data_IF_724628351940
#
_entry.id   IF_724628351940
#
_cell.length_a   1.000
_cell.length_b   1.000
_cell.length_c   1.000
_cell.angle_alpha   90.00
_cell.angle_beta   90.00
_cell.angle_gamma   90.00
#
_symmetry.space_group_name_H-M   'P 1'
#
loop_
_entity.id
_entity.type
_entity.pdbx_description
1 polymer ?
#
# COMPACT_ATOMS: atom_id res chain seq x y z
N UNK A 1 22.60 3.41 -30.91
CA UNK A 1 22.26 4.10 -29.37
C UNK A 1 20.95 4.15 -28.90
N UNK A 2 20.38 3.50 -28.42
CA UNK A 2 18.95 3.89 -27.64
C UNK A 2 19.01 5.28 -26.88
N UNK A 3 18.31 6.23 -27.73
CA UNK A 3 18.00 7.72 -26.48
C UNK A 3 17.39 6.98 -25.42
N UNK A 4 17.73 6.60 -24.55
CA UNK A 4 16.23 6.51 -23.31
C UNK A 4 15.55 7.92 -23.08
N UNK A 5 14.19 7.73 -23.27
CA UNK A 5 13.53 9.12 -22.78
C UNK A 5 13.76 9.77 -21.34
N UNK A 6 14.30 10.34 -21.19
CA UNK A 6 13.72 11.11 -19.11
C UNK A 6 12.56 10.87 -18.50
N UNK A 7 12.91 10.05 -17.62
CA UNK A 7 11.44 10.11 -16.85
C UNK A 7 11.83 10.95 -15.77
N UNK A 8 10.67 11.95 -16.37
CA UNK A 8 10.49 13.22 -15.33
C UNK A 8 8.97 12.69 -14.50
N UNK A 9 9.66 13.12 -13.50
CA UNK A 9 8.57 12.71 -11.93
C UNK A 9 8.72 14.01 -11.09
N UNK A 10 8.25 14.65 -11.17
CA UNK A 10 8.71 16.12 -9.72
C UNK A 10 7.75 16.65 -9.71
N UNK A 11 8.04 17.93 -8.91
CA UNK A 11 7.46 18.91 -7.92
C UNK A 11 7.21 19.96 -8.92
N UNK A 12 5.39 20.27 -9.36
CA UNK A 12 5.08 21.22 -10.05
C UNK A 12 4.88 22.42 -9.13
N UNK A 13 5.94 23.74 -9.63
CA UNK A 13 5.96 25.02 -8.77
C UNK A 13 5.27 26.18 -9.72
N UNK A 14 4.81 27.10 -9.56
CA UNK A 14 4.51 28.53 -10.29
C UNK A 14 5.79 29.08 -10.37
N UNK A 15 6.25 29.86 -11.56
CA UNK A 15 7.67 30.43 -12.02
C UNK A 15 7.28 32.31 -10.97
N UNK A 16 6.61 32.61 -10.37
CA UNK A 16 6.22 33.90 -9.86
C UNK A 16 6.26 33.85 -8.20
N UNK A 17 7.26 34.05 -8.00
CA UNK A 17 6.93 34.23 -6.41
C UNK A 17 6.49 35.73 -5.93
N UNK A 18 5.24 35.48 -5.41
CA UNK A 18 4.36 36.76 -4.55
C UNK A 18 3.94 36.48 -2.96
N UNK A 19 4.90 36.98 -2.42
CA UNK A 19 4.49 36.85 -0.68
C UNK A 19 3.33 37.79 -0.40
N UNK A 20 2.38 36.85 -0.03
CA UNK A 20 1.29 36.96 0.47
C UNK A 20 1.17 37.56 1.98
N UNK A 21 0.81 39.29 2.32
CA UNK A 21 0.36 39.53 3.76
C UNK A 21 0.61 38.94 5.24
N UNK A 22 1.60 39.03 6.25
CA UNK A 22 1.89 38.71 7.44
C UNK A 22 0.54 39.98 8.02
N UNK A 23 -0.19 39.09 8.97
CA UNK A 23 -0.86 39.43 10.06
C UNK A 23 0.04 38.50 11.47
N UNK A 24 -0.05 39.33 12.74
CA UNK A 24 0.05 38.58 13.44
C UNK A 24 -1.69 38.06 14.33
N UNK A 25 -1.80 36.73 14.73
CA UNK A 25 -2.29 36.10 15.52
C UNK A 25 -2.07 36.35 16.48
N UNK A 26 -2.90 37.75 17.61
CA UNK A 26 -2.51 37.81 19.28
C UNK A 26 -3.65 36.57 19.72
N UNK A 27 -3.04 36.18 20.52
CA UNK A 27 -4.10 35.49 22.13
C UNK A 27 -5.63 35.57 21.89
N UNK A 28 -5.77 34.18 21.75
CA UNK A 28 -6.90 33.64 23.41
C UNK A 28 -6.19 32.75 24.23
N UNK A 29 -6.09 33.07 24.94
CA UNK A 29 -5.72 31.69 26.17
C UNK A 29 -7.18 31.86 26.92
N UNK A 30 -7.55 30.32 27.15
CA UNK A 30 -8.39 30.29 28.30
C UNK A 30 -8.76 28.58 27.83
N UNK A 31 -8.62 28.12 28.74
CA UNK A 31 -8.68 26.62 29.78
C UNK A 31 -9.18 25.56 28.21
N UNK A 32 -8.15 24.82 28.24
CA UNK A 32 -8.78 23.08 28.58
C UNK A 32 -7.57 22.22 29.20
N UNK A 33 -7.23 22.34 30.14
CA UNK A 33 -6.00 21.05 30.92
C UNK A 33 -6.92 19.67 30.78
N UNK A 34 -6.22 18.75 29.69
CA UNK A 34 -6.18 17.55 30.16
C UNK A 34 -7.01 16.82 28.54
N UNK A 35 -6.15 17.42 27.79
CA UNK A 35 -5.78 16.16 26.20
C UNK A 35 -4.61 16.12 26.09
N UNK A 36 -4.10 15.06 26.92
CA UNK A 36 -2.59 14.25 26.86
C UNK A 36 -2.24 14.38 24.98
N UNK A 37 -1.41 15.28 24.78
CA UNK A 37 -1.32 15.29 22.93
C UNK A 37 -0.50 14.22 22.75
N UNK A 38 -1.44 13.66 21.98
CA UNK A 38 -1.65 12.58 20.79
C UNK A 38 -0.19 12.35 19.86
N UNK A 39 0.47 11.69 20.02
CA UNK A 39 1.80 11.25 19.13
C UNK A 39 1.49 11.15 17.85
N UNK A 40 2.19 12.06 16.87
CA UNK A 40 1.94 12.11 15.67
C UNK A 40 1.72 10.92 14.86
N UNK A 41 1.94 9.74 15.24
CA UNK A 41 1.21 7.98 14.87
C UNK A 41 -0.36 7.95 15.35
N UNK A 42 -0.40 8.31 16.61
CA UNK A 42 -1.95 7.93 17.06
C UNK A 42 -2.81 8.76 16.40
N UNK A 43 -2.29 10.36 16.41
CA UNK A 43 -3.21 10.99 15.31
C UNK A 43 -3.75 10.52 14.50
N UNK A 44 -2.93 10.11 13.15
CA UNK A 44 -3.31 9.23 12.23
C UNK A 44 -3.77 8.11 12.41
N UNK A 45 -3.81 7.13 13.25
CA UNK A 45 -4.39 6.00 13.29
C UNK A 45 -6.15 6.02 13.74
N UNK A 46 -6.09 7.33 14.81
CA UNK A 46 -7.61 8.06 15.21
C UNK A 46 -8.10 8.41 14.19
N UNK A 47 -7.73 9.05 12.76
CA UNK A 47 -8.48 9.90 12.05
C UNK A 47 -8.59 8.79 11.12
N UNK A 48 -7.60 7.62 10.66
CA UNK A 48 -7.92 6.92 9.82
C UNK A 48 -9.00 5.40 10.52
N UNK A 49 -9.23 5.52 11.76
CA UNK A 49 -9.84 4.63 12.61
C UNK A 49 -11.52 5.63 12.48
N UNK A 50 -11.36 6.66 12.41
CA UNK A 50 -12.94 7.50 12.67
C UNK A 50 -13.21 7.34 10.84
N UNK A 51 -12.11 8.04 9.95
CA UNK A 51 -13.00 8.08 8.52
C UNK A 51 -12.77 6.66 7.63
N UNK A 52 -11.88 6.04 7.94
CA UNK A 52 -11.28 4.85 6.83
C UNK A 52 -11.89 3.36 7.19
N UNK A 53 -11.82 3.35 8.40
CA UNK A 53 -11.80 1.90 9.39
C UNK A 53 -13.47 1.65 9.26
N UNK A 54 -13.78 2.52 9.98
CA UNK A 54 -15.21 2.25 10.35
C UNK A 54 -16.34 2.48 9.23
N UNK A 55 -16.03 3.07 7.92
CA UNK A 55 -16.73 2.87 6.65
C UNK A 55 -16.48 1.58 5.92
N UNK A 56 -15.24 0.89 6.25
CA UNK A 56 -14.83 -0.40 5.88
C UNK A 56 -15.18 -1.63 6.46
N UNK A 57 -15.35 -1.31 8.12
CA UNK A 57 -15.88 -1.95 8.90
C UNK A 57 -17.67 -2.49 8.29
N UNK A 58 -18.58 -1.46 7.43
CA UNK A 58 -19.85 -1.88 7.44
C UNK A 58 -20.05 -2.14 6.56
N UNK A 59 -19.08 -1.78 5.39
CA UNK A 59 -18.98 -2.15 3.46
C UNK A 59 -18.73 -3.91 3.74
N UNK A 60 -17.77 -3.77 4.19
CA UNK A 60 -17.42 -5.62 4.35
C UNK A 60 -17.36 -6.43 5.12
N UNK A 61 -18.64 -6.09 6.11
CA UNK A 61 -18.99 -7.07 6.61
C UNK A 61 -19.85 -8.35 6.32
N UNK A 62 -18.79 -9.57 6.15
CA UNK A 62 -18.59 -10.76 5.90
C UNK A 62 -17.52 -11.11 4.44
N UNK A 63 -17.26 -9.75 4.25
CA UNK A 63 -15.99 -10.15 2.71
C UNK A 63 -14.90 -10.14 3.24
N UNK A 64 -14.20 -9.62 4.73
CA UNK A 64 -13.01 -9.50 5.50
C UNK A 64 -12.64 -11.05 5.22
N UNK A 65 -13.26 -11.96 5.77
CA UNK A 65 -12.61 -13.38 5.18
C UNK A 65 -12.00 -13.65 4.25
N UNK A 66 -12.75 -13.49 3.19
CA UNK A 66 -12.60 -13.42 1.84
C UNK A 66 -11.01 -12.86 1.62
N UNK A 67 -10.72 -11.47 2.03
CA UNK A 67 -9.62 -10.84 1.84
C UNK A 67 -8.10 -11.32 2.56
N UNK A 68 -8.37 -12.12 3.91
CA UNK A 68 -7.22 -12.36 4.59
C UNK A 68 -7.47 -13.57 5.06
N UNK A 69 -7.96 -14.46 4.49
CA UNK A 69 -7.95 -15.81 4.43
C UNK A 69 -6.55 -16.92 4.67
N UNK A 70 -6.33 -17.29 6.00
CA UNK A 70 -5.12 -18.21 5.85
C UNK A 70 -5.60 -19.57 5.69
N UNK A 71 -4.62 -20.18 5.21
CA UNK A 71 -4.64 -21.61 5.17
C UNK A 71 -4.44 -21.95 6.34
N UNK A 72 -6.19 -22.24 6.88
CA UNK A 72 -5.88 -22.75 8.70
C UNK A 72 -7.29 -23.02 8.90
N UNK A 73 -7.39 -24.16 9.99
CA UNK A 73 -8.57 -25.20 9.93
C UNK A 73 -8.92 -24.93 11.48
N UNK A 74 -9.71 -24.05 11.89
CA UNK A 74 -10.36 -24.17 12.84
C UNK A 74 -11.89 -24.02 12.98
N UNK A 75 -11.45 -25.28 14.24
CA UNK A 75 -13.40 -25.96 14.74
C UNK A 75 -14.34 -24.77 14.78
N UNK A 76 -15.35 -24.69 13.79
CA UNK A 76 -16.71 -23.72 14.02
C UNK A 76 -17.62 -24.37 14.20
N UNK A 77 -17.87 -25.68 14.04
CA UNK A 77 -19.30 -25.99 14.59
C UNK A 77 -19.20 -27.54 14.78
N UNK A 78 -20.44 -28.41 15.29
CA UNK A 78 -20.84 -29.49 14.90
C UNK A 78 -21.88 -29.37 14.01
N UNK A 79 -22.20 -30.21 13.00
CA UNK A 79 -23.49 -30.68 12.55
C UNK A 79 -23.54 -32.11 12.26
N UNK A 80 -24.62 -32.46 11.69
CA UNK A 80 -24.99 -33.90 11.37
C UNK A 80 -24.23 -34.78 10.29
N UNK A 81 -23.88 -35.59 10.46
CA UNK A 81 -23.24 -36.41 9.57
C UNK A 81 -24.18 -36.71 7.85
N UNK A 82 -23.43 -36.52 6.78
CA UNK A 82 -24.15 -36.67 5.68
C UNK A 82 -23.19 -37.92 4.75
N UNK A 83 -23.72 -38.22 4.33
CA UNK A 83 -23.39 -39.67 3.45
C UNK A 83 -22.29 -38.69 2.14
N UNK A 84 -21.16 -38.91 2.30
CA UNK A 84 -20.43 -38.74 1.73
C UNK A 84 -18.72 -37.87 2.99
N UNK A 85 -19.31 -37.50 3.63
CA UNK A 85 -18.41 -37.09 4.92
C UNK A 85 -17.72 -37.87 5.19
N UNK A 86 -16.07 -37.34 5.14
CA UNK A 86 -15.18 -37.90 5.93
C UNK A 86 -15.29 -38.09 7.47
N UNK A 87 -15.04 -39.25 7.94
CA UNK A 87 -15.23 -39.93 9.05
C UNK A 87 -14.05 -39.51 9.88
N UNK A 88 -12.79 -39.29 9.47
CA UNK A 88 -11.81 -39.04 10.61
C UNK A 88 -12.12 -37.80 10.98
N UNK A 89 -13.71 -37.10 10.55
CA UNK A 89 -13.71 -35.75 11.50
C UNK A 89 -15.27 -35.50 12.14
N UNK A 90 -15.26 -37.32 12.35
CA UNK A 90 -16.57 -37.29 13.16
C UNK A 90 -15.92 -36.89 14.68
N UNK A 91 -17.09 -36.62 15.21
CA UNK A 91 -16.79 -36.12 16.53
C UNK A 91 -17.81 -37.29 17.98
N UNK A 92 -16.83 -38.33 18.34
CA UNK A 92 -16.96 -39.52 18.85
C UNK A 92 -17.46 -39.28 20.14
N UNK A 93 -17.21 -38.05 20.95
CA UNK A 93 -17.92 -37.52 21.80
C UNK A 93 -19.34 -37.83 22.27
N UNK A 94 -19.68 -36.56 21.15
CA UNK A 94 -20.94 -35.87 20.90
C UNK A 94 -21.55 -36.87 20.19
N UNK A 95 -21.58 -37.77 19.06
CA UNK A 95 -22.25 -38.73 18.64
C UNK A 95 -22.45 -40.13 19.52
N UNK A 96 -21.76 -39.99 20.58
CA UNK A 96 -21.91 -41.27 21.49
C UNK A 96 -22.64 -39.97 23.04
N UNK A 97 -22.97 -39.34 22.79
CA UNK A 97 -24.12 -38.84 24.07
C UNK A 97 -25.88 -38.35 22.81
N UNK A 98 -25.52 -37.82 21.83
CA UNK A 98 -26.77 -37.42 20.94
C UNK A 98 -27.47 -38.97 20.25
N UNK A 99 -26.72 -40.22 20.21
CA UNK A 99 -26.57 -41.35 19.98
C UNK A 99 -26.99 -41.12 18.00
N UNK A 100 -26.48 -39.78 17.81
CA UNK A 100 -26.37 -39.32 16.16
C UNK A 100 -25.04 -38.98 15.98
N UNK A 101 -24.49 -39.22 14.92
CA UNK A 101 -23.16 -39.30 14.06
C UNK A 101 -23.33 -37.88 13.77
N UNK A 102 -22.10 -36.89 14.22
CA UNK A 102 -22.17 -35.67 14.42
C UNK A 102 -20.12 -35.43 13.59
N UNK A 103 -20.12 -34.47 13.03
CA UNK A 103 -18.86 -34.28 12.10
C UNK A 103 -18.47 -32.61 12.70
N UNK A 104 -17.46 -32.81 12.52
CA UNK A 104 -16.35 -31.14 12.78
C UNK A 104 -16.46 -30.56 11.74
N UNK A 105 -17.51 -29.10 12.14
CA UNK A 105 -17.15 -28.29 10.90
C UNK A 105 -15.73 -27.80 10.90
N UNK A 106 -14.94 -27.76 10.12
CA UNK A 106 -13.63 -26.85 10.28
C UNK A 106 -13.92 -26.11 9.24
N UNK A 107 -13.51 -24.60 9.52
CA UNK A 107 -13.37 -23.22 8.43
C UNK A 107 -11.82 -22.96 8.97
N UNK A 108 -11.18 -22.92 7.67
CA UNK A 108 -10.07 -22.40 7.98
C UNK A 108 -9.75 -21.09 8.20
N UNK A 109 -8.89 -20.37 9.03
CA UNK A 109 -8.64 -19.57 9.79
C UNK A 109 -7.39 -19.37 10.10
N UNK A 110 -6.17 -19.48 9.63
CA UNK A 110 -4.82 -19.09 10.56
C UNK A 110 -4.50 -18.32 10.47
N UNK A 111 -4.06 -17.47 11.59
CA UNK A 111 -3.40 -16.33 11.26
C UNK A 111 -2.35 -16.38 10.10
N UNK A 112 -2.89 -14.75 9.60
CA UNK A 112 -1.96 -14.77 8.09
C UNK A 112 -0.61 -13.38 9.24
N UNK A 113 0.31 -13.95 8.10
CA UNK A 113 1.50 -12.76 8.60
C UNK A 113 1.39 -12.31 6.98
N UNK A 114 1.48 -10.78 7.26
CA UNK A 114 1.00 -9.72 6.13
C UNK A 114 2.86 -8.85 6.57
N UNK A 115 3.25 -8.64 4.87
CA UNK A 115 3.99 -7.98 4.74
C UNK A 115 4.15 -6.84 3.75
N UNK A 116 4.68 -5.51 4.40
CA UNK A 116 4.24 -4.23 3.64
C UNK A 116 6.07 -4.16 3.21
N UNK A 117 6.07 -4.19 2.25
CA UNK A 117 7.03 -4.06 1.15
C UNK A 117 7.53 -2.40 0.60
N UNK A 118 7.96 -1.70 0.84
CA UNK A 118 7.36 -0.11 0.68
C UNK A 118 8.51 0.26 0.05
N UNK A 119 8.76 1.02 -1.13
CA UNK A 119 9.57 1.91 -1.64
C UNK A 119 9.05 3.68 -1.29
N UNK A 120 10.21 3.94 -0.73
CA UNK A 120 10.52 5.25 -0.30
C UNK A 120 11.43 6.46 -0.94
N UNK A 121 11.68 5.90 -1.66
CA UNK A 121 12.92 6.38 -2.71
C UNK A 121 11.67 7.79 -3.03
N UNK A 122 13.13 8.86 -3.41
CA UNK A 122 12.38 10.67 -3.77
C UNK A 122 10.99 10.58 -4.76
N UNK A 123 11.02 9.84 -5.62
CA UNK A 123 9.65 10.04 -6.38
C UNK A 123 8.48 9.70 -5.97
N UNK A 124 8.63 9.06 -4.73
CA UNK A 124 7.04 8.95 -3.77
C UNK A 124 6.76 10.17 -2.85
N UNK A 125 7.63 11.27 -2.61
CA UNK A 125 7.45 11.97 -2.23
C UNK A 125 6.99 13.48 -3.24
N UNK A 126 6.96 12.56 -4.31
CA UNK A 126 5.83 13.52 -5.11
C UNK A 126 4.48 13.78 -4.61
N UNK A 127 4.29 14.87 -4.97
CA UNK A 127 2.74 15.74 -4.75
C UNK A 127 2.34 16.51 -5.89
N UNK A 128 1.35 17.08 -6.46
CA UNK A 128 0.78 18.13 -6.73
C UNK A 128 0.81 19.35 -5.69
N UNK A 129 1.14 20.65 -5.83
CA UNK A 129 0.92 21.97 -4.72
C UNK A 129 -0.20 21.77 -4.65
N UNK A 130 -1.30 21.45 -5.34
CA UNK A 130 -3.23 21.51 -5.21
C UNK A 130 -3.83 20.29 -4.49
N UNK A 131 -2.57 19.40 -4.37
CA UNK A 131 -3.28 18.23 -3.88
C UNK A 131 -2.79 18.25 -1.95
N UNK A 132 -4.10 17.86 -1.51
CA UNK A 132 -4.15 17.91 -0.48
C UNK A 132 -3.08 16.44 -0.04
N UNK A 133 -2.67 15.77 -1.03
CA UNK A 133 -2.20 14.39 -0.48
C UNK A 133 -1.12 14.10 -1.65
N UNK A 134 0.48 14.25 -1.06
CA UNK A 134 1.24 13.39 -1.80
C UNK A 134 1.39 12.05 -1.39
N UNK A 135 2.21 11.36 -2.33
CA UNK A 135 1.74 9.73 -2.54
C UNK A 135 2.43 9.07 -1.64
N UNK A 136 3.84 9.69 -0.62
CA UNK A 136 3.90 8.99 0.55
C UNK A 136 2.69 9.36 1.54
N UNK A 137 2.38 10.35 1.80
CA UNK A 137 1.06 9.88 2.83
C UNK A 137 -0.28 9.80 2.40
N UNK A 138 -0.14 9.28 1.26
CA UNK A 138 -1.30 7.94 0.59
C UNK A 138 -0.82 6.52 1.06
N UNK A 139 0.35 6.45 0.26
CA UNK A 139 1.53 5.27 1.73
C UNK A 139 1.07 4.95 2.95
N UNK A 140 1.22 5.86 3.75
CA UNK A 140 1.45 5.63 4.78
C UNK A 140 -0.33 5.35 5.35
N UNK A 141 -0.91 6.28 5.02
CA UNK A 141 -2.79 5.68 5.21
C UNK A 141 -3.17 4.45 4.93
N UNK A 142 -2.98 3.88 3.79
CA UNK A 142 -3.04 2.96 2.96
C UNK A 142 -2.59 1.82 3.78
N UNK A 143 -0.90 1.45 4.27
CA UNK A 143 -0.47 0.85 5.08
C UNK A 143 -1.20 0.81 6.78
N UNK A 144 -0.94 1.67 7.15
CA UNK A 144 -1.56 1.86 8.65
C UNK A 144 -2.87 1.42 8.57
N UNK A 145 -4.00 1.47 7.46
CA UNK A 145 -5.31 1.26 7.50
C UNK A 145 -5.22 0.03 7.73
N UNK A 146 -4.49 -0.94 6.25
CA UNK A 146 -4.50 -2.08 6.32
C UNK A 146 -3.96 -2.99 7.88
N UNK A 147 -2.71 -2.38 8.03
CA UNK A 147 -2.22 -2.70 9.01
C UNK A 147 -3.08 -3.02 10.30
N UNK A 148 -4.18 -2.40 10.91
CA UNK A 148 -4.89 -2.09 11.45
C UNK A 148 -5.63 -2.89 11.39
N UNK A 149 -6.18 -3.20 10.21
CA UNK A 149 -7.17 -4.18 9.73
C UNK A 149 -7.19 -5.67 10.07
N UNK A 150 -5.85 -5.97 9.58
CA UNK A 150 -5.36 -7.37 9.81
C UNK A 150 -5.26 -7.22 11.65
N UNK A 151 -4.65 -6.30 11.93
CA UNK A 151 -3.96 -7.04 13.55
C UNK A 151 -5.01 -6.51 14.65
N UNK A 152 -6.38 -6.06 14.32
CA UNK A 152 -7.72 -6.18 15.02
C UNK A 152 -8.05 -7.64 14.75
N UNK A 153 -8.08 -8.47 13.92
CA UNK A 153 -8.32 -10.14 13.93
C UNK A 153 -7.24 -10.72 14.45
N UNK A 154 -6.49 -10.79 14.90
CA UNK A 154 -5.19 -11.80 15.54
C UNK A 154 -3.79 -11.44 14.68
N UNK A 155 -4.07 -11.06 13.18
CA UNK A 155 -3.00 -11.54 12.18
C UNK A 155 -1.73 -10.07 12.86
N UNK A 156 -0.35 -11.00 12.09
CA UNK A 156 0.94 -10.11 12.08
C UNK A 156 1.09 -9.50 11.14
N UNK A 157 1.79 -8.15 11.34
CA UNK A 157 2.28 -7.51 10.43
C UNK A 157 3.74 -7.01 10.46
N UNK A 158 4.18 -7.31 9.14
CA UNK A 158 5.96 -6.61 9.41
C UNK A 158 6.15 -5.58 8.49
N UNK A 159 7.31 -4.89 8.31
CA UNK A 159 7.39 -3.97 6.85
C UNK A 159 8.97 -4.16 6.49
N UNK A 160 9.18 -3.40 4.96
CA UNK A 160 10.74 -3.37 4.81
C UNK A 160 10.82 -2.25 3.96
N UNK A 161 11.28 -1.51 4.33
CA UNK A 161 11.44 -0.43 3.48
C UNK A 161 12.45 -0.19 2.81
N UNK A 162 12.37 0.60 1.90
CA UNK A 162 13.94 0.58 0.50
C UNK A 162 13.51 2.51 0.18
N UNK A 163 14.74 3.03 0.77
CA UNK A 163 15.15 4.23 0.53
C UNK A 163 16.88 4.76 1.16
N UNK A 164 17.10 4.75 -0.22
CA UNK A 164 19.14 4.74 0.01
C UNK A 164 19.39 3.84 0.19
N UNK A 165 20.71 3.71 0.81
CA UNK A 165 21.56 2.32 1.16
C UNK A 165 21.51 1.57 1.96
N UNK A 166 20.62 1.36 2.83
CA UNK A 166 20.04 -0.03 3.63
C UNK A 166 18.64 -0.40 3.80
N UNK A 167 18.23 -1.42 3.32
CA UNK A 167 16.59 -1.61 3.66
C UNK A 167 16.47 -1.90 5.12
N UNK A 168 15.94 -1.16 5.77
CA UNK A 168 15.44 -1.15 7.44
C UNK A 168 13.91 -2.32 7.35
N UNK A 169 14.03 -3.08 8.29
CA UNK A 169 13.21 -4.73 8.99
C UNK A 169 12.79 -4.30 9.71
N UNK A 170 11.08 -3.80 10.04
CA UNK A 170 9.95 -4.37 11.13
C UNK A 170 9.53 -5.88 11.60
N UNK A 171 9.99 -6.41 11.95
CA UNK A 171 9.53 -7.51 11.93
C UNK A 171 8.02 -7.85 12.58
N UNK A 172 7.43 -9.07 11.76
CA UNK A 172 5.99 -9.19 11.97
C UNK A 172 5.54 -9.58 13.26
N UNK A 173 4.78 -8.77 13.83
CA UNK A 173 3.84 -8.42 15.08
C UNK A 173 2.41 -8.33 15.13
N UNK A 174 1.85 -8.96 16.29
CA UNK A 174 0.48 -8.40 16.41
C UNK A 174 0.05 -7.50 17.09
N UNK A 175 -1.70 -7.02 17.28
CA UNK A 175 -1.93 -5.63 18.42
C UNK A 175 -1.66 -4.60 17.62
N UNK A 176 -2.64 -3.48 17.95
CA UNK A 176 -2.32 -2.14 18.26
C UNK A 176 -0.99 -1.43 18.39
N UNK A 177 -0.20 -1.59 18.86
CA UNK A 177 1.44 -1.15 19.35
C UNK A 177 2.28 -1.48 17.81
N UNK A 178 1.88 -2.38 17.43
CA UNK A 178 3.12 -2.72 15.92
C UNK A 178 2.13 -1.58 15.08
N UNK A 179 1.26 -1.51 14.66
CA UNK A 179 0.57 -0.55 14.21
C UNK A 179 1.12 1.03 14.28
N UNK A 180 1.07 1.42 15.56
CA UNK A 180 1.70 2.96 15.74
C UNK A 180 3.43 2.40 15.92
N UNK A 181 4.00 1.82 16.03
CA UNK A 181 5.52 1.28 15.78
C UNK A 181 5.89 1.44 13.98
N UNK A 182 4.85 0.90 13.10
CA UNK A 182 5.08 0.99 12.02
C UNK A 182 5.01 2.41 10.98
N UNK A 183 3.57 2.89 11.54
CA UNK A 183 3.51 4.70 11.23
C UNK A 183 4.72 5.56 12.34
N UNK A 184 5.12 4.99 12.89
CA UNK A 184 6.52 5.41 13.27
C UNK A 184 7.49 5.64 12.95
N UNK A 185 8.13 4.46 12.67
CA UNK A 185 9.14 4.06 11.60
C UNK A 185 8.97 4.65 10.48
N UNK A 186 7.95 4.96 9.90
CA UNK A 186 7.36 5.63 7.93
C UNK A 186 7.50 6.70 8.55
N UNK A 187 7.44 7.50 9.50
CA UNK A 187 7.04 8.75 9.98
C UNK A 187 8.56 9.71 9.90
N UNK A 188 9.71 8.17 10.50
CA UNK A 188 10.99 8.67 11.35
C UNK A 188 11.83 8.98 9.36
N UNK A 189 10.92 8.22 9.17
CA UNK A 189 12.09 8.00 7.18
C UNK A 189 12.54 9.34 6.66
N UNK A 190 14.02 9.31 6.55
CA UNK A 190 14.33 10.55 5.69
C UNK A 190 13.08 11.19 4.68
N UNK A 191 12.99 12.04 4.32
CA UNK A 191 13.22 12.50 2.58
C UNK A 191 14.64 12.68 2.09
N UNK A 192 14.43 11.83 1.08
CA UNK A 192 15.61 11.67 0.56
C UNK A 192 15.80 13.11 -0.85
N UNK A 193 16.65 14.19 -0.49
CA UNK A 193 16.70 15.11 -1.65
C UNK A 193 16.70 14.61 -3.29
N UNK A 194 17.92 13.60 -3.11
CA UNK A 194 18.12 12.93 -4.39
C UNK A 194 18.40 11.33 -3.79
N UNK A 195 18.31 10.93 -5.12
CA UNK A 195 18.45 9.22 -5.30
C UNK A 195 19.24 8.52 -6.30
N UNK A 196 20.13 7.80 -6.79
CA UNK A 196 20.56 7.17 -8.16
C UNK A 196 19.44 6.54 -7.79
N UNK A 197 19.03 6.60 -9.36
CA UNK A 197 17.73 5.26 -10.11
C UNK A 197 17.30 4.68 -8.97
N UNK A 198 16.18 4.58 -8.52
CA UNK A 198 15.52 3.20 -7.61
C UNK A 198 15.53 2.08 -8.28
N UNK A 199 16.15 1.56 -7.94
CA UNK A 199 15.93 -0.30 -8.03
C UNK A 199 15.18 -0.86 -6.65
N UNK A 200 14.31 -1.83 -7.30
CA UNK A 200 13.32 -2.76 -6.54
C UNK A 200 13.97 -4.07 -6.36
N UNK A 201 14.88 -4.28 -7.08
CA UNK A 201 15.50 -5.70 -7.19
C UNK A 201 16.22 -5.74 -6.02
N UNK A 202 16.91 -5.00 -5.18
CA UNK A 202 17.53 -5.40 -3.95
C UNK A 202 16.57 -5.44 -2.51
N UNK A 203 15.34 -4.84 -2.61
CA UNK A 203 14.25 -4.76 -1.57
C UNK A 203 13.65 -6.40 -1.73
N UNK A 204 13.41 -6.60 -3.16
CA UNK A 204 12.66 -7.90 -3.39
C UNK A 204 13.94 -9.32 -2.77
N UNK A 205 15.25 -8.97 -3.29
CA UNK A 205 15.88 -10.05 -2.97
C UNK A 205 16.22 -10.08 -0.98
N UNK A 206 16.22 -9.34 -0.80
CA UNK A 206 16.27 -9.06 0.62
C UNK A 206 14.75 -9.49 1.28
N UNK A 207 13.52 -9.19 0.32
CA UNK A 207 12.52 -9.78 1.58
C UNK A 207 12.29 -11.54 1.16
N UNK A 208 12.68 -11.79 0.10
CA UNK A 208 12.71 -13.15 0.01
C UNK A 208 13.85 -13.92 1.03
N UNK A 209 15.02 -13.64 1.50
CA UNK A 209 15.96 -13.80 2.63
C UNK A 209 15.21 -13.71 3.61
N UNK A 210 14.27 -12.74 4.09
CA UNK A 210 13.68 -12.20 5.06
C UNK A 210 12.52 -12.96 5.51
N UNK A 211 11.59 -13.37 4.90
CA UNK A 211 9.98 -13.78 4.99
C UNK A 211 10.29 -14.88 4.14
N UNK A 212 10.36 -16.04 5.53
CA UNK A 212 10.61 -17.51 4.99
C UNK A 212 9.27 -18.00 5.16
N UNK A 213 8.45 -17.70 5.42
CA UNK A 213 7.15 -18.55 6.08
C UNK A 213 6.17 -17.84 4.67
N UNK A 214 5.33 -18.88 4.35
CA UNK A 214 3.99 -18.14 2.83
C UNK A 214 3.69 -17.19 3.71
N UNK A 215 3.43 -16.22 3.11
CA UNK A 215 2.60 -14.68 3.83
C UNK A 215 2.33 -14.00 2.63
N UNK A 216 1.49 -12.88 3.05
CA UNK A 216 0.67 -12.11 2.60
C UNK A 216 1.58 -10.80 2.22
N UNK A 217 1.74 -10.45 0.87
CA UNK A 217 3.22 -9.56 0.94
C UNK A 217 1.97 -8.29 -0.04
N UNK A 218 2.46 -7.09 0.34
CA UNK A 218 2.19 -6.00 -0.71
C UNK A 218 3.35 -5.42 -0.70
N UNK A 219 3.43 -4.78 -1.92
CA UNK A 219 4.92 -4.12 -2.44
C UNK A 219 4.12 -2.65 -2.81
N UNK A 220 4.57 -1.86 -2.01
CA UNK A 220 4.00 -0.34 -2.46
C UNK A 220 4.92 0.51 -3.31
N UNK A 221 4.43 0.91 -4.10
CA UNK A 221 5.52 1.78 -5.14
C UNK A 221 5.18 2.42 -6.42
N UNK A 222 5.22 3.16 -6.85
CA UNK A 222 4.91 4.37 -8.28
C UNK A 222 5.90 3.03 -9.37
N UNK A 223 6.47 2.16 -9.18
CA UNK A 223 7.56 1.50 -9.53
C UNK A 223 8.15 1.81 -11.06
N UNK A 224 8.65 2.71 -10.90
CA UNK A 224 9.37 3.50 -11.29
C UNK A 224 10.43 3.16 -10.79
N UNK A 225 11.19 2.47 -11.54
CA UNK A 225 12.11 1.64 -11.41
C UNK A 225 13.10 1.08 -12.45
N UNK A 226 14.85 0.58 -12.20
CA UNK A 226 15.54 0.04 -13.03
C UNK A 226 14.93 -0.79 -13.48
N UNK A 227 15.58 -1.46 -14.68
CA UNK A 227 14.58 -3.08 -15.22
C UNK A 227 15.63 -4.00 -14.13
N UNK A 228 14.62 -4.92 -14.41
CA UNK A 228 15.34 -6.17 -13.86
C UNK A 228 14.62 -7.03 -12.65
N UNK A 229 13.52 -5.67 -11.92
CA UNK A 229 13.10 -6.52 -10.86
C UNK A 229 11.45 -7.42 -11.13
N UNK A 230 11.20 -8.04 -12.05
CA UNK A 230 10.40 -8.76 -12.29
C UNK A 230 10.40 -10.12 -12.10
N UNK A 231 11.91 -10.62 -12.40
CA UNK A 231 11.97 -12.01 -12.29
C UNK A 231 12.29 -12.09 -10.19
N UNK A 232 12.70 -11.25 -9.69
CA UNK A 232 12.94 -11.39 -8.57
C UNK A 232 11.51 -11.32 -7.81
N UNK A 233 10.49 -10.44 -8.28
CA UNK A 233 8.52 -10.40 -8.12
C UNK A 233 8.57 -11.70 -8.30
N UNK A 234 8.60 -12.11 -9.13
CA UNK A 234 7.91 -13.76 -9.70
C UNK A 234 8.49 -14.79 -8.92
N UNK A 235 9.55 -14.87 -8.80
CA UNK A 235 10.27 -15.97 -7.40
C UNK A 235 9.71 -15.48 -6.08
N UNK A 236 9.34 -14.43 -5.82
CA UNK A 236 8.46 -14.40 -4.89
C UNK A 236 7.42 -14.30 -4.31
N UNK A 237 6.40 -14.11 -5.66
CA UNK A 237 4.79 -14.50 -5.71
C UNK A 237 4.44 -16.36 -5.99
N UNK A 238 5.87 -16.99 -5.87
CA UNK A 238 5.60 -18.26 -6.32
C UNK A 238 5.58 -18.86 -4.80
N UNK A 239 5.95 -18.66 -3.95
CA UNK A 239 6.62 -19.10 -2.45
C UNK A 239 5.11 -17.90 -1.70
N UNK A 240 4.80 -16.65 -1.92
CA UNK A 240 4.20 -15.69 -1.25
C UNK A 240 2.93 -15.72 -1.97
N UNK A 241 1.51 -14.54 -1.39
CA UNK A 241 0.48 -14.67 -2.19
C UNK A 241 1.26 -12.56 -2.07
N UNK A 242 1.60 -12.64 -3.66
CA UNK A 242 1.82 -11.28 -3.39
C UNK A 242 0.63 -9.93 -4.38
N UNK A 243 0.67 -8.94 -3.73
CA UNK A 243 -0.35 -8.13 -4.19
C UNK A 243 0.34 -6.62 -4.63
N UNK A 244 0.87 -6.05 -5.82
CA UNK A 244 1.29 -5.05 -6.01
C UNK A 244 0.54 -3.96 -6.18
N UNK A 245 0.71 -2.78 -5.33
CA UNK A 245 -0.27 -1.38 -4.76
C UNK A 245 0.87 -0.82 -5.59
N UNK A 246 0.26 -0.26 -6.90
CA UNK A 246 0.96 1.03 -7.24
C UNK A 246 0.70 2.08 -7.06
N UNK A 247 1.17 3.28 -6.74
CA UNK A 247 1.11 4.56 -6.22
C UNK A 247 0.78 5.50 -7.95
N UNK A 248 0.33 6.50 -7.89
CA UNK A 248 -0.21 7.17 -8.84
C UNK A 248 -0.54 8.79 -8.76
N UNK A 249 0.18 9.34 -8.98
CA UNK A 249 -0.01 10.97 -9.23
C UNK A 249 -0.55 11.12 -10.53
N UNK A 250 -2.37 12.03 -10.59
CA UNK A 250 -2.46 11.90 -11.85
C UNK A 250 -1.48 13.05 -12.52
N UNK A 251 -1.13 14.17 -12.53
CA UNK A 251 -0.60 15.22 -12.80
C UNK A 251 1.00 14.26 -13.58
N UNK A 252 1.53 12.82 -13.39
CA UNK A 252 2.27 12.53 -13.45
C UNK A 252 2.01 11.33 -15.27
N UNK A 253 0.44 11.30 -15.67
CA UNK A 253 0.30 10.99 -16.57
C UNK A 253 -0.34 12.09 -17.46
N UNK A 254 -1.11 13.20 -17.03
CA UNK A 254 -1.56 14.27 -17.55
C UNK A 254 -1.29 15.51 -17.18
N UNK A 255 -0.56 16.76 -17.90
CA UNK A 255 -0.41 17.95 -17.55
C UNK A 255 -1.46 18.91 -17.59
N UNK A 256 -1.92 19.34 -16.72
CA UNK A 256 -2.74 20.75 -16.67
C UNK A 256 -2.14 21.87 -17.93
N UNK A 257 -3.37 22.47 -18.33
CA UNK A 257 -3.00 23.54 -19.53
C UNK A 257 -2.71 24.85 -18.43
N UNK A 258 -1.53 25.05 -17.85
CA UNK A 258 -1.53 26.38 -16.47
C UNK A 258 -0.49 27.28 -17.51
N UNK A 259 0.11 27.16 -18.24
CA UNK A 259 1.23 27.83 -18.93
C UNK A 259 2.64 27.21 -18.47
N UNK A 260 4.16 28.54 -18.24
CA UNK A 260 4.94 27.87 -18.09
C UNK A 260 5.16 27.65 -16.91
N UNK A 261 5.64 26.31 -16.77
CA UNK A 261 6.01 25.84 -14.90
C UNK A 261 7.70 25.43 -15.17
N UNK A 262 7.86 24.89 -14.08
CA UNK A 262 9.39 24.41 -14.03
C UNK A 262 9.00 22.61 -13.68
N UNK A 263 9.30 21.71 -14.09
CA UNK A 263 8.73 20.76 -13.78
C UNK A 263 10.62 19.98 -13.30
N UNK A 264 10.75 19.79 -12.11
CA UNK A 264 11.87 18.81 -11.59
C UNK A 264 11.83 17.75 -11.59
N UNK A 265 12.58 16.74 -11.68
CA UNK A 265 13.06 15.17 -12.00
C UNK A 265 13.16 14.88 -10.35
N UNK A 266 12.46 14.26 -9.55
CA UNK A 266 12.39 13.81 -8.21
C UNK A 266 13.68 12.87 -7.64
N UNK A 267 14.36 11.91 -8.81
CA UNK A 267 15.41 11.63 -8.39
C UNK A 267 16.95 12.08 -8.54
N UNK A 268 16.78 12.88 -9.77
CA UNK A 268 17.89 13.59 -9.93
C UNK A 268 18.32 15.05 -9.40
N UNK A 269 16.95 15.48 -9.11
CA UNK A 269 17.02 17.18 -8.99
C UNK A 269 16.72 17.84 -10.76
N UNK A 270 17.04 17.51 -11.39
CA UNK A 270 17.07 18.22 -12.14
C UNK A 270 15.90 18.85 -13.10
N UNK A 271 16.27 20.17 -13.46
CA UNK A 271 15.00 20.99 -13.59
C UNK A 271 14.90 21.25 -15.14
N UNK A 272 13.81 21.13 -15.68
CA UNK A 272 13.36 21.46 -17.10
C UNK A 272 12.34 22.68 -16.89
N UNK A 273 12.41 23.73 -17.59
CA UNK A 273 11.40 24.74 -17.81
C UNK A 273 10.57 24.19 -18.96
N UNK A 274 9.09 24.24 -18.97
CA UNK A 274 8.60 23.75 -20.00
C UNK A 274 7.03 24.89 -19.63
N UNK A 275 6.44 24.76 -20.90
CA UNK A 275 5.36 25.80 -21.23
C UNK A 275 4.23 24.66 -21.66
N UNK A 276 3.35 24.50 -21.21
CA UNK A 276 2.25 23.83 -20.72
C UNK A 276 0.96 23.95 -21.73
N UNK A 277 1.49 25.62 -21.94
CA UNK A 277 0.25 25.79 -23.06
C UNK A 277 0.65 25.11 -24.93
N UNK A 278 1.53 24.78 -24.67
CA UNK A 278 2.21 23.51 -25.96
C UNK A 278 1.18 22.18 -25.97
N UNK A 279 0.14 22.22 -26.65
CA UNK A 279 -0.30 20.68 -27.01
C UNK A 279 0.30 20.12 -27.47
N UNK A 280 1.37 20.28 -28.36
CA UNK A 280 2.41 19.25 -28.83
C UNK A 280 2.90 18.31 -27.83
N UNK A 281 3.71 19.43 -26.88
CA UNK A 281 4.35 19.10 -25.81
C UNK A 281 3.46 17.82 -24.39
N UNK A 282 2.66 18.47 -24.04
CA UNK A 282 1.61 17.78 -23.56
C UNK A 282 1.10 16.29 -24.01
N UNK A 283 0.80 16.48 -25.30
CA UNK A 283 0.33 15.37 -25.62
C UNK A 283 1.58 14.31 -25.84
N UNK A 284 2.90 14.50 -26.19
CA UNK A 284 4.18 13.98 -25.95
C UNK A 284 4.63 13.00 -24.60
N UNK A 285 4.18 13.56 -23.64
CA UNK A 285 4.05 13.76 -21.91
C UNK A 285 3.17 12.56 -21.94
N UNK A 286 2.15 12.85 -22.28
CA UNK A 286 1.21 11.95 -22.56
C UNK A 286 1.31 10.38 -22.83
N UNK A 287 1.86 10.73 -24.08
CA UNK A 287 2.09 9.07 -24.96
C UNK A 287 3.33 8.81 -23.89
N UNK A 288 4.05 9.16 -23.16
CA UNK A 288 5.30 8.86 -22.65
C UNK A 288 4.77 7.89 -21.58
N UNK A 289 4.12 8.60 -20.83
CA UNK A 289 3.22 8.20 -19.60
C UNK A 289 2.35 6.89 -19.69
N UNK A 290 1.86 6.82 -21.01
CA UNK A 290 0.71 5.66 -21.60
C UNK A 290 2.05 4.90 -21.49
N UNK A 291 2.80 4.52 -22.42
CA UNK A 291 3.94 3.71 -22.69
C UNK A 291 4.71 2.95 -21.55
N UNK A 292 5.03 3.96 -20.46
CA UNK A 292 5.18 3.77 -18.84
C UNK A 292 4.56 3.08 -18.30
N UNK A 293 3.16 2.79 -18.67
CA UNK A 293 2.17 2.47 -18.35
C UNK A 293 1.88 0.86 -18.22
N UNK A 294 1.83 1.28 -19.77
CA UNK A 294 1.67 -0.18 -20.22
C UNK A 294 2.72 -1.15 -20.18
N UNK A 295 4.17 -0.69 -19.77
CA UNK A 295 5.35 -1.57 -19.37
C UNK A 295 5.31 -2.00 -18.04
N UNK A 296 4.42 -1.55 -17.59
CA UNK A 296 4.89 -2.11 -15.55
C UNK A 296 3.64 -2.91 -15.77
N UNK A 297 2.22 -2.57 -16.46
CA UNK A 297 0.85 -3.52 -16.40
C UNK A 297 1.90 -4.97 -16.91
N UNK A 298 2.59 -4.71 -18.34
CA UNK A 298 3.16 -5.60 -18.76
C UNK A 298 4.38 -6.61 -17.60
N UNK A 299 4.85 -6.25 -17.21
CA UNK A 299 5.67 -6.48 -16.48
C UNK A 299 4.86 -7.18 -14.98
N UNK A 300 3.77 -6.89 -14.82
CA UNK A 300 3.19 -7.58 -14.07
C UNK A 300 2.06 -8.55 -13.97
N UNK A 301 1.81 -8.72 -15.15
CA UNK A 301 0.99 -9.70 -16.19
C UNK A 301 2.18 -11.02 -16.12
N UNK A 302 3.20 -10.16 -16.51
CA UNK A 302 4.18 -11.58 -16.69
C UNK A 302 4.66 -11.93 -15.99
N UNK A 303 4.77 -11.72 -14.39
CA UNK A 303 5.43 -12.22 -13.26
C UNK A 303 4.11 -12.74 -12.33
N UNK A 304 2.44 -12.68 -12.70
CA UNK A 304 1.50 -13.17 -12.08
C UNK A 304 1.29 -12.72 -11.65
N UNK A 305 1.73 -11.48 -10.58
CA UNK A 305 0.94 -10.85 -10.12
C UNK A 305 0.14 -9.87 -9.93
N UNK A 306 -0.85 -9.78 -8.97
CA UNK A 306 -2.46 -8.33 -8.63
C UNK A 306 -1.64 -7.75 -8.72
N UNK A 307 -1.82 -6.36 -9.33
CA UNK A 307 -1.39 -5.09 -9.37
C UNK A 307 -3.46 -4.49 -9.39
N UNK A 308 -2.82 -3.25 -8.05
CA UNK A 308 -4.05 -2.31 -8.19
C UNK A 308 -3.49 -0.93 -8.29
N UNK A 309 -3.90 0.21 -8.50
CA UNK A 309 -3.12 1.28 -8.81
C UNK A 309 -4.24 1.73 -7.37
N UNK A 310 -3.21 2.76 -7.07
CA UNK A 310 -3.68 3.75 -5.95
C UNK A 310 -3.11 5.10 -6.06
N UNK A 311 -4.14 6.02 -6.44
CA UNK A 311 -4.15 7.15 -6.64
C UNK A 311 -3.98 8.43 -5.40
N UNK A 312 -3.38 9.25 -5.23
CA UNK A 312 -3.69 10.34 -4.98
C UNK A 312 -4.84 11.26 -4.50
N UNK A 313 -5.32 11.19 -5.50
CA UNK A 313 -6.79 12.19 -5.61
C UNK A 313 -7.88 10.57 -5.02
N UNK A 314 -7.41 9.58 -5.19
CA UNK A 314 -8.78 8.40 -4.56
C UNK A 314 -9.00 8.26 -3.61
N UNK A 315 -10.24 7.67 -3.15
CA UNK A 315 -10.86 8.01 -1.77
C UNK A 315 -10.30 6.41 -1.43
N UNK A 316 -9.29 6.45 -0.04
CA UNK A 316 -8.87 5.22 0.02
C UNK A 316 -9.55 4.14 0.61
N UNK A 317 -10.80 4.30 1.07
CA UNK A 317 -11.89 3.43 1.11
C UNK A 317 -12.55 2.26 -0.32
N UNK A 318 -12.42 3.23 -1.12
CA UNK A 318 -12.70 2.70 -2.45
C UNK A 318 -11.85 2.06 -3.13
N UNK A 319 -10.76 2.86 -3.01
CA UNK A 319 -9.41 1.60 -3.27
C UNK A 319 -9.40 -0.10 -2.53
N UNK A 320 -9.55 0.52 -1.21
CA UNK A 320 -9.70 -0.90 -1.02
C UNK A 320 -10.70 -2.32 -1.03
N UNK A 321 -11.69 -1.51 -0.47
CA UNK A 321 -12.77 -2.12 -0.90
C UNK A 321 -12.67 -3.01 -2.60
N UNK A 322 -12.28 -2.05 -3.86
CA UNK A 322 -11.65 -2.36 -5.08
C UNK A 322 -10.84 -3.53 -5.20
N UNK A 323 -9.58 -3.30 -4.18
CA UNK A 323 -8.46 -4.54 -3.96
C UNK A 323 -9.58 -5.97 -3.56
N UNK A 324 -9.98 -5.87 -2.70
CA UNK A 324 -11.14 -6.70 -1.77
C UNK A 324 -11.81 -7.49 -2.92
N UNK A 325 -12.12 -6.90 -3.81
CA UNK A 325 -13.49 -7.37 -5.14
C UNK A 325 -12.75 -7.96 -5.87
N UNK A 326 -11.49 -7.45 -6.33
CA UNK A 326 -10.45 -8.22 -7.34
C UNK A 326 -10.04 -9.42 -6.77
N UNK A 327 -9.16 -9.90 -5.57
CA UNK A 327 -9.09 -10.44 -4.82
C UNK A 327 -10.17 -11.85 -4.66
N UNK A 328 -11.00 -11.44 -4.43
CA UNK A 328 -12.07 -12.85 -3.96
C UNK A 328 -12.60 -13.00 -5.58
N UNK A 329 -12.75 -12.34 -6.71
CA UNK A 329 -12.94 -12.87 -8.33
C UNK A 329 -11.91 -13.95 -8.78
N UNK A 330 -10.27 -14.08 -8.38
CA UNK A 330 -9.74 -14.54 -8.50
C UNK A 330 -9.39 -15.87 -7.84
N UNK A 331 -10.42 -15.96 -6.81
CA UNK A 331 -10.26 -17.13 -5.77
C UNK A 331 -11.41 -18.09 -6.13
N UNK A 332 -12.54 -17.76 -6.95
CA UNK A 332 -13.31 -18.61 -7.36
C UNK A 332 -12.65 -19.25 -9.22
#
# INVERSE_FOLDING_TARGET
MPTESPTWVGELRPADGYAADGRPADERAGGERDARSLSAPERILQRLDWRVIRRLDGILQGDYRSLFRGNGVDLVGLREYQPGDDVRYMDWNVTARTDTPYVREYVEDREITAWFLLDLSPSVDFGTVDAERVKRTVLIDFVATLARLLTRRGNRVGAMFYGGAAARTIPARGGRDQVLRLIDDLLAQPKLASAPFTDLSPLLAASQRTIKRRSLIFIVSDFISAPGWEKPLNLLNRHHEVVAVRLLDPREIELPDVGPLIMEDAETGEQLYVDTHDAAFRRRFQDAAQRREAAVNGAFKRSGVEAMSLSTDEDLVRAIVRMASLRRRRRR
#
